data_IF_422412470753
#
_entry.id   IF_422412470753
#
_cell.length_a   1.000
_cell.length_b   1.000
_cell.length_c   1.000
_cell.angle_alpha   90.00
_cell.angle_beta   90.00
_cell.angle_gamma   90.00
#
_symmetry.space_group_name_H-M   'P 1'
#
loop_
_entity.id
_entity.type
_entity.pdbx_description
1 polymer ?
#
# COMPACT_ATOMS: atom_id res chain seq x y z
N UNK A 1 -24.15 -21.94 25.31
CA UNK A 1 -23.66 -22.67 23.91
C UNK A 1 -23.12 -21.81 22.85
N UNK A 2 -21.92 -21.43 22.74
CA UNK A 2 -21.30 -20.52 22.27
C UNK A 2 -21.18 -21.48 20.57
N UNK A 3 -21.67 -20.85 19.66
CA UNK A 3 -21.50 -21.54 18.43
C UNK A 3 -20.33 -20.32 17.73
N UNK A 4 -18.94 -20.89 17.29
CA UNK A 4 -18.17 -19.99 16.60
C UNK A 4 -18.17 -18.91 15.14
N UNK A 5 -18.30 -18.27 15.51
CA UNK A 5 -18.45 -17.16 13.96
C UNK A 5 -17.23 -17.64 13.13
N UNK A 6 -16.80 -18.64 12.43
CA UNK A 6 -16.22 -18.61 11.77
C UNK A 6 -15.73 -17.70 10.08
N UNK A 7 -15.02 -17.23 10.30
CA UNK A 7 -14.50 -16.36 9.17
C UNK A 7 -15.03 -17.11 7.90
N UNK A 8 -16.20 -16.34 7.08
CA UNK A 8 -16.33 -16.34 5.75
C UNK A 8 -15.79 -16.16 4.69
N UNK A 9 -14.70 -17.56 3.77
CA UNK A 9 -14.26 -17.45 2.92
C UNK A 9 -15.18 -16.89 2.04
N UNK A 10 -14.83 -15.95 1.35
CA UNK A 10 -15.91 -15.32 -0.13
C UNK A 10 -16.63 -15.91 -0.93
N UNK A 11 -17.71 -15.95 -0.91
CA UNK A 11 -18.97 -17.12 -1.86
C UNK A 11 -17.74 -17.46 -3.47
N UNK A 12 -18.25 -18.63 -3.64
CA UNK A 12 -17.19 -18.92 -5.41
C UNK A 12 -18.02 -17.97 -6.10
N UNK A 13 -17.81 -17.80 -7.23
CA UNK A 13 -18.28 -16.68 -8.20
C UNK A 13 -18.56 -15.87 -7.67
N UNK A 14 -18.66 -15.11 -6.98
CA UNK A 14 -19.04 -13.43 -6.00
C UNK A 14 -17.54 -12.94 -6.38
N UNK A 15 -16.97 -11.95 -7.71
CA UNK A 15 -16.38 -11.12 -6.85
C UNK A 15 -17.39 -10.11 -5.56
N UNK A 16 -17.04 -10.50 -4.55
CA UNK A 16 -16.90 -9.07 -3.81
C UNK A 16 -15.61 -8.41 -3.43
N UNK A 17 -15.04 -7.86 -4.79
CA UNK A 17 -13.98 -6.96 -4.40
C UNK A 17 -14.74 -5.74 -3.79
N UNK A 18 -14.47 -6.18 -2.26
CA UNK A 18 -14.81 -5.05 -1.56
C UNK A 18 -14.19 -3.43 -1.81
N UNK A 19 -15.39 -3.06 -2.35
CA UNK A 19 -14.96 -1.39 -3.05
C UNK A 19 -14.12 -0.51 -1.81
N UNK A 20 -14.51 -0.67 -0.61
CA UNK A 20 -13.55 0.10 0.87
C UNK A 20 -12.22 -0.82 1.06
N UNK A 21 -11.91 -1.79 0.04
CA UNK A 21 -10.11 -2.18 0.68
C UNK A 21 -9.14 -0.84 0.16
N UNK A 22 -9.51 0.39 0.81
CA UNK A 22 -8.63 1.08 0.65
C UNK A 22 -7.17 1.17 0.36
N UNK A 23 -6.09 1.69 -1.03
CA UNK A 23 -4.68 1.37 -1.02
C UNK A 23 -4.68 -0.04 -1.55
N UNK A 24 -3.96 -0.09 -2.52
CA UNK A 24 -3.55 -1.21 -3.44
C UNK A 24 -2.86 -2.17 -2.31
N UNK A 25 -3.43 -3.48 -2.18
CA UNK A 25 -2.42 -4.43 -1.36
C UNK A 25 -0.86 -4.86 -1.52
N UNK A 26 -0.34 -4.55 -0.94
CA UNK A 26 1.37 -4.69 -0.22
C UNK A 26 1.76 -3.40 -0.90
N UNK A 27 1.24 -2.02 -0.99
CA UNK A 27 1.70 -0.68 -0.71
C UNK A 27 1.43 -0.32 -0.21
N UNK A 28 2.53 0.75 0.15
CA UNK A 28 2.73 1.59 1.21
C UNK A 28 2.64 1.29 3.22
N UNK A 29 1.28 1.16 3.32
CA UNK A 29 1.49 0.89 4.80
C UNK A 29 1.87 -0.77 5.08
N UNK A 30 1.37 -1.81 4.50
CA UNK A 30 1.56 -3.19 5.02
C UNK A 30 3.09 -2.76 4.46
N UNK A 31 3.74 -2.65 3.62
CA UNK A 31 5.41 -2.92 3.36
C UNK A 31 5.86 -2.19 4.70
N UNK A 32 5.54 -1.27 5.30
CA UNK A 32 6.08 -0.88 6.88
C UNK A 32 5.76 -1.95 7.87
N UNK A 33 4.47 -2.07 8.09
CA UNK A 33 4.00 -2.94 9.09
C UNK A 33 3.72 -4.78 9.10
N UNK A 34 4.00 -4.72 7.86
CA UNK A 34 3.53 -6.06 7.44
C UNK A 34 1.77 -6.85 7.86
N UNK A 35 1.73 -7.86 8.41
CA UNK A 35 0.32 -8.20 8.67
C UNK A 35 -0.02 -7.96 10.25
N UNK A 36 0.87 -7.32 10.81
CA UNK A 36 0.35 -7.21 12.12
C UNK A 36 -1.11 -6.73 12.51
N UNK A 37 -1.94 -7.28 13.35
CA UNK A 37 -2.97 -6.33 13.65
C UNK A 37 -3.14 -5.52 14.55
N UNK A 38 -4.18 -4.28 14.63
CA UNK A 38 -4.50 -3.31 15.14
C UNK A 38 -5.80 -3.50 15.26
N UNK A 39 -6.39 -3.37 17.08
CA UNK A 39 -7.34 -3.62 17.30
C UNK A 39 -7.83 -2.04 17.98
N UNK A 40 -7.44 -1.15 18.27
CA UNK A 40 -7.91 -0.21 19.37
C UNK A 40 -7.74 1.19 18.19
N UNK A 41 -8.25 2.02 18.97
CA UNK A 41 -8.91 3.21 17.90
C UNK A 41 -7.63 4.34 18.35
N UNK A 42 -6.49 4.01 19.20
CA UNK A 42 -5.74 4.87 19.17
C UNK A 42 -4.34 4.32 18.02
N UNK A 43 -4.30 3.14 17.69
CA UNK A 43 -3.65 2.56 16.96
C UNK A 43 -3.90 2.86 15.37
N UNK A 44 -5.68 2.80 15.30
CA UNK A 44 -5.89 3.33 14.24
C UNK A 44 -5.91 4.59 13.28
N UNK A 45 -6.02 5.64 14.43
CA UNK A 45 -5.37 7.23 14.39
C UNK A 45 -3.90 7.26 14.23
N UNK A 46 -2.96 6.55 14.74
CA UNK A 46 -1.66 6.73 14.50
C UNK A 46 -1.64 5.97 12.95
N UNK A 47 -2.34 4.91 12.05
CA UNK A 47 -2.28 4.14 11.31
C UNK A 47 -2.36 5.50 10.43
N UNK A 48 -3.54 5.88 9.94
CA UNK A 48 -4.32 6.90 9.36
C UNK A 48 -3.18 8.03 9.59
N UNK A 49 -2.55 8.27 10.66
CA UNK A 49 -1.04 9.59 10.06
C UNK A 49 -0.02 8.78 9.38
N UNK A 50 0.12 7.50 9.59
CA UNK A 50 1.15 7.08 8.91
C UNK A 50 0.97 6.93 7.28
N UNK A 51 -0.07 6.27 7.29
CA UNK A 51 -0.60 6.62 5.62
C UNK A 51 -0.66 7.63 4.80
N UNK A 52 -0.95 8.76 5.87
CA UNK A 52 -0.74 10.34 5.00
C UNK A 52 0.75 10.33 4.65
N UNK A 53 1.52 10.21 5.50
CA UNK A 53 2.86 10.74 5.28
C UNK A 53 4.00 9.53 4.07
N UNK A 54 3.00 8.24 4.57
CA UNK A 54 3.43 7.68 2.67
C UNK A 54 3.04 7.79 2.45
N UNK A 55 1.92 8.42 1.56
CA UNK A 55 0.61 8.58 0.63
C UNK A 55 1.64 10.52 0.21
N UNK A 56 2.25 11.14 1.31
CA UNK A 56 3.14 12.20 0.84
C UNK A 56 4.12 11.74 0.21
N UNK A 57 5.04 10.84 1.25
CA UNK A 57 6.65 10.34 0.57
C UNK A 57 6.06 9.50 -1.25
N UNK A 58 5.16 8.80 -1.35
CA UNK A 58 5.18 8.03 -2.66
C UNK A 58 4.57 9.06 -3.25
N UNK A 59 3.76 10.18 -3.43
CA UNK A 59 3.62 11.19 -4.41
C UNK A 59 4.27 11.67 -4.80
N UNK A 60 4.94 12.45 -3.52
CA UNK A 60 5.24 13.83 -4.03
C UNK A 60 7.26 13.43 -4.11
N UNK A 61 7.61 12.50 -3.68
CA UNK A 61 9.29 12.58 -3.38
C UNK A 61 9.64 11.27 -4.12
N UNK A 62 8.92 10.31 -4.20
CA UNK A 62 9.42 8.78 -5.00
C UNK A 62 8.76 8.67 -6.27
N UNK A 63 9.70 8.48 -7.40
CA UNK A 63 9.60 8.22 -8.70
C UNK A 63 8.86 6.77 -8.71
N UNK A 64 7.66 7.46 -9.68
CA UNK A 64 7.20 5.59 -10.10
C UNK A 64 7.60 5.15 -11.56
N UNK A 65 7.54 3.85 -12.08
CA UNK A 65 7.46 3.32 -12.99
C UNK A 65 6.18 3.59 -13.60
N UNK A 66 6.06 4.07 -14.80
CA UNK A 66 4.30 4.25 -15.44
C UNK A 66 5.06 3.46 -16.75
N UNK A 67 4.19 2.80 -17.52
CA UNK A 67 3.79 2.10 -18.33
C UNK A 67 3.28 3.01 -19.34
N UNK A 68 4.27 3.09 -20.71
CA UNK A 68 3.96 3.84 -21.75
C UNK A 68 3.12 2.55 -22.81
N UNK A 69 3.65 1.74 -23.16
CA UNK A 69 3.15 0.67 -24.18
C UNK A 69 3.08 -0.85 -23.36
N UNK A 70 2.30 -1.85 -23.59
CA UNK A 70 2.41 -2.91 -23.70
C UNK A 70 2.42 -3.88 -25.27
N UNK A 71 3.40 -4.20 -25.57
CA UNK A 71 3.40 -4.91 -27.54
C UNK A 71 3.53 -6.48 -26.89
N UNK A 72 2.74 -7.05 -27.31
CA UNK A 72 2.60 -8.46 -27.89
C UNK A 72 3.27 -9.01 -29.06
N UNK A 73 4.67 -9.63 -28.91
CA UNK A 73 5.48 -10.19 -30.04
C UNK A 73 5.37 -11.01 -30.27
N UNK A 74 4.22 -12.06 -29.88
CA UNK A 74 4.03 -13.92 -30.11
C UNK A 74 3.81 -14.34 -29.33
N UNK A 75 4.33 -15.71 -29.46
CA UNK A 75 4.64 -16.58 -28.49
C UNK A 75 5.52 -16.70 -27.96
N UNK A 76 5.97 -16.91 -26.41
CA UNK A 76 7.08 -17.79 -25.93
C UNK A 76 7.25 -19.22 -26.40
N UNK A 77 8.69 -19.17 -26.68
CA UNK A 77 8.59 -20.72 -27.20
C UNK A 77 8.61 -21.67 -25.37
N UNK A 78 7.83 -22.78 -25.61
CA UNK A 78 7.40 -24.07 -24.77
C UNK A 78 8.61 -25.00 -25.11
N UNK A 79 9.57 -25.39 -24.09
CA UNK A 79 10.42 -26.78 -24.46
C UNK A 79 10.03 -27.38 -24.53
N UNK A 80 8.79 -27.69 -23.65
CA UNK A 80 8.02 -29.42 -23.80
C UNK A 80 6.88 -28.80 -24.63
N UNK A 81 6.46 -28.08 -25.39
CA UNK A 81 4.85 -28.61 -26.20
C UNK A 81 5.37 -27.77 -27.53
N UNK A 82 5.95 -28.35 -28.75
CA UNK A 82 5.46 -27.07 -30.34
C UNK A 82 4.21 -26.54 -30.32
N UNK A 83 4.47 -25.47 -30.33
CA UNK A 83 2.66 -24.58 -30.48
C UNK A 83 2.31 -24.09 -29.63
N UNK A 84 2.42 -24.45 -28.25
CA UNK A 84 1.49 -24.27 -27.18
C UNK A 84 2.53 -23.19 -26.21
N UNK A 85 2.95 -22.42 -26.94
CA UNK A 85 3.68 -20.93 -26.39
C UNK A 85 2.70 -20.13 -26.08
N UNK A 86 2.55 -19.87 -24.61
CA UNK A 86 1.88 -18.03 -23.82
C UNK A 86 2.41 -17.07 -24.60
N UNK A 87 1.92 -16.07 -24.45
CA UNK A 87 2.05 -14.51 -25.03
C UNK A 87 3.17 -14.12 -24.79
N UNK A 88 4.27 -13.33 -25.65
CA UNK A 88 4.98 -13.06 -25.46
C UNK A 88 4.84 -11.55 -25.28
N UNK A 89 5.25 -10.89 -24.20
CA UNK A 89 4.76 -8.89 -23.92
C UNK A 89 5.88 -8.34 -23.48
N UNK A 90 6.44 -7.20 -24.65
CA UNK A 90 6.89 -6.37 -24.16
C UNK A 90 6.55 -5.05 -24.07
N UNK A 91 7.40 -4.36 -22.80
CA UNK A 91 6.42 -3.26 -21.54
C UNK A 91 7.51 -2.13 -22.19
N UNK A 92 7.16 -1.15 -22.62
CA UNK A 92 7.85 0.17 -22.19
C UNK A 92 7.33 1.05 -21.33
N UNK A 93 8.25 1.67 -21.04
CA UNK A 93 8.08 2.45 -19.86
C UNK A 93 8.51 4.05 -19.95
N UNK A 94 7.38 4.84 -19.39
CA UNK A 94 8.11 6.24 -19.29
C UNK A 94 9.41 6.97 -18.27
N UNK A 95 10.18 7.71 -18.49
CA UNK A 95 11.15 8.36 -17.91
C UNK A 95 10.40 8.45 -16.54
N UNK A 96 11.30 7.62 -15.55
CA UNK A 96 11.74 8.02 -13.76
C UNK A 96 10.55 9.25 -13.57
N UNK A 97 9.98 9.49 -12.85
CA UNK A 97 9.31 10.35 -12.82
C UNK A 97 8.23 10.52 -11.77
N UNK A 98 8.19 11.42 -10.32
CA UNK A 98 7.12 11.20 -9.30
C UNK A 98 5.76 11.26 -9.78
N UNK A 99 4.78 10.48 -9.31
CA UNK A 99 3.31 11.19 -9.53
C UNK A 99 2.85 12.51 -9.99
N UNK A 100 3.54 13.64 -8.49
CA UNK A 100 3.52 14.78 -8.80
C UNK A 100 3.27 15.42 -9.93
N UNK A 101 4.78 15.22 -10.55
CA UNK A 101 5.16 15.85 -11.66
C UNK A 101 4.44 15.23 -13.01
N UNK A 102 4.23 14.31 -12.95
CA UNK A 102 3.30 13.72 -13.86
C UNK A 102 2.04 14.96 -14.35
N UNK A 103 1.22 14.43 -12.92
CA UNK A 103 0.22 15.80 -12.53
C UNK A 103 0.34 16.99 -13.13
N UNK A 104 1.50 17.50 -12.97
CA UNK A 104 2.19 19.44 -13.22
C UNK A 104 1.97 19.31 -14.92
N UNK A 105 2.55 17.82 -15.58
CA UNK A 105 1.98 17.41 -17.34
C UNK A 105 0.83 17.65 -17.78
N UNK A 106 -0.26 16.87 -16.67
CA UNK A 106 -1.23 16.50 -17.61
C UNK A 106 -1.89 17.99 -17.99
N UNK A 107 -2.91 17.81 -18.81
CA UNK A 107 -3.72 18.74 -19.36
C UNK A 107 -4.95 18.94 -18.32
N UNK A 108 -5.41 18.29 -17.94
CA UNK A 108 -6.87 17.53 -17.53
C UNK A 108 -6.55 18.31 -16.25
N UNK A 109 -5.48 18.42 -15.42
CA UNK A 109 -5.52 19.56 -13.76
C UNK A 109 -5.23 20.73 -14.13
N UNK A 110 -6.15 21.53 -13.80
CA UNK A 110 -6.32 23.09 -13.70
C UNK A 110 -5.57 23.56 -12.63
N UNK A 111 -4.99 24.90 -13.29
CA UNK A 111 -3.75 25.39 -12.62
C UNK A 111 -3.93 25.85 -11.25
N UNK A 112 -5.03 25.98 -10.69
CA UNK A 112 -5.15 26.53 -9.15
C UNK A 112 -4.55 24.62 -8.52
N UNK A 113 -4.88 24.00 -9.11
CA UNK A 113 -4.13 22.07 -8.20
C UNK A 113 -3.06 22.39 -8.52
N UNK A 114 -2.63 22.52 -9.69
CA UNK A 114 -0.85 22.53 -10.34
C UNK A 114 -0.57 23.28 -9.28
N UNK A 115 -1.01 25.03 -8.81
CA UNK A 115 -0.43 25.54 -7.76
C UNK A 115 -0.16 25.19 -6.09
N UNK A 116 -1.48 24.05 -5.98
CA UNK A 116 -1.69 23.77 -4.88
C UNK A 116 -0.57 22.50 -4.64
N UNK A 117 -0.25 22.06 -5.85
CA UNK A 117 0.62 20.71 -5.80
C UNK A 117 2.25 21.05 -5.75
N UNK A 118 3.01 22.28 -6.43
CA UNK A 118 4.03 22.92 -6.22
C UNK A 118 4.20 23.79 -4.42
N UNK A 119 2.83 24.05 -4.18
CA UNK A 119 3.07 24.68 -2.82
C UNK A 119 3.47 23.20 -1.94
N UNK A 120 2.57 22.53 -1.57
CA UNK A 120 3.16 21.12 -0.77
C UNK A 120 4.66 20.67 -1.56
N UNK A 121 4.91 20.44 -2.64
CA UNK A 121 6.28 20.28 -2.77
C UNK A 121 7.03 20.84 -2.42
N UNK A 122 7.14 22.10 -2.20
CA UNK A 122 8.18 23.51 -1.34
C UNK A 122 7.99 23.17 0.09
N UNK A 123 6.74 22.86 0.67
CA UNK A 123 6.85 23.34 2.43
C UNK A 123 7.61 21.62 2.30
N UNK A 124 7.67 20.30 1.99
CA UNK A 124 8.06 18.92 2.17
C UNK A 124 9.05 19.38 2.63
N UNK A 125 9.77 19.01 3.57
CA UNK A 125 11.14 18.10 4.06
C UNK A 125 11.06 16.86 3.79
N UNK A 126 12.04 16.26 3.06
CA UNK A 126 12.29 14.78 3.17
C UNK A 126 12.76 14.34 4.35
N UNK A 127 13.74 15.11 4.99
CA UNK A 127 14.28 14.55 6.24
C UNK A 127 12.92 14.21 7.36
N UNK A 128 12.93 15.63 7.71
CA UNK A 128 11.46 15.34 8.71
C UNK A 128 10.56 14.71 8.32
N UNK A 129 10.05 14.29 7.02
CA UNK A 129 9.07 12.68 7.05
C UNK A 129 9.54 11.83 6.88
N UNK A 130 10.54 11.11 6.46
CA UNK A 130 11.08 9.72 6.42
C UNK A 130 11.54 10.07 8.32
N UNK A 131 12.03 10.85 9.33
CA UNK A 131 11.62 10.65 10.84
C UNK A 131 10.37 10.31 11.50
N UNK A 132 9.49 10.97 10.74
CA UNK A 132 7.85 10.97 11.38
C UNK A 132 8.07 9.34 11.31
N UNK A 133 7.53 9.10 9.82
CA UNK A 133 7.19 7.88 9.48
C UNK A 133 8.24 6.96 10.23
N UNK A 134 9.65 6.92 10.92
CA UNK A 134 9.83 5.84 11.56
C UNK A 134 9.41 5.82 13.03
N UNK A 135 9.06 7.10 13.48
CA UNK A 135 8.71 7.07 14.97
C UNK A 135 7.59 6.69 15.02
N UNK A 136 6.32 6.88 13.63
CA UNK A 136 5.06 6.97 13.64
C UNK A 136 5.22 4.81 14.03
N UNK A 137 6.17 4.26 12.55
CA UNK A 137 6.57 2.71 12.82
C UNK A 137 6.70 2.28 13.89
N UNK A 138 7.79 3.04 14.62
CA UNK A 138 8.14 2.23 16.22
C UNK A 138 6.88 2.43 16.68
N UNK A 139 6.41 3.67 17.02
CA UNK A 139 5.40 3.62 18.00
C UNK A 139 3.78 2.65 17.67
N UNK A 140 3.57 2.38 16.27
CA UNK A 140 2.67 1.18 16.11
C UNK A 140 3.13 -0.20 16.15
N UNK A 141 4.38 -0.31 15.94
CA UNK A 141 5.32 -1.56 16.10
C UNK A 141 5.39 -1.83 18.13
N UNK A 142 5.88 -1.12 18.85
CA UNK A 142 5.54 -1.53 20.27
C UNK A 142 4.35 -1.33 21.01
N UNK A 143 3.28 -0.94 20.38
CA UNK A 143 1.95 -1.22 20.86
C UNK A 143 1.97 -2.34 20.78
N UNK A 144 2.05 -3.17 19.32
CA UNK A 144 1.37 -4.67 19.02
C UNK A 144 2.31 -5.29 19.65
N UNK A 145 3.66 -5.06 19.99
CA UNK A 145 3.93 -6.08 20.99
C UNK A 145 3.80 -6.12 22.84
N UNK A 146 3.15 -5.11 23.45
CA UNK A 146 2.42 -5.13 24.34
C UNK A 146 1.40 -5.78 24.74
N UNK A 147 0.26 -5.53 23.05
CA UNK A 147 -0.55 -6.08 23.73
C UNK A 147 -0.47 -8.01 23.20
N UNK A 148 0.40 -7.98 22.46
CA UNK A 148 0.68 -9.75 22.74
C UNK A 148 1.05 -10.14 23.76
N UNK A 149 2.20 -9.73 24.87
CA UNK A 149 2.22 -9.69 26.18
C UNK A 149 1.29 -9.86 26.68
N UNK A 150 0.50 -8.90 26.78
CA UNK A 150 -1.04 -8.77 27.39
C UNK A 150 -1.58 -9.90 27.43
N UNK A 151 -2.47 -10.33 25.86
CA UNK A 151 -3.32 -10.99 25.63
C UNK A 151 -2.10 -12.51 26.41
N UNK A 152 -0.95 -12.79 26.33
CA UNK A 152 -0.62 -13.94 26.76
C UNK A 152 -0.68 -14.08 28.51
N UNK A 153 -0.58 -13.06 28.98
CA UNK A 153 -0.40 -13.06 30.51
C UNK A 153 -2.48 -13.47 30.76
N UNK A 154 -2.85 -12.51 30.17
CA UNK A 154 -4.42 -13.07 30.30
C UNK A 154 -4.48 -14.73 30.11
N UNK A 155 -4.57 -14.87 29.05
CA UNK A 155 -4.62 -16.45 29.00
C UNK A 155 -4.01 -17.07 29.83
N UNK A 156 -2.75 -17.06 30.27
CA UNK A 156 -2.27 -17.86 31.41
C UNK A 156 -3.15 -17.67 32.78
N UNK A 157 -3.47 -16.41 32.73
CA UNK A 157 -4.35 -16.02 34.02
C UNK A 157 -5.30 -17.03 34.56
N UNK A 158 -6.19 -17.09 33.27
CA UNK A 158 -7.24 -17.89 33.32
C UNK A 158 -7.62 -19.10 33.32
N UNK A 159 -6.53 -19.99 33.71
CA UNK A 159 -5.91 -21.37 33.67
C UNK A 159 -5.92 -22.07 34.85
N UNK A 160 -6.29 -20.99 35.94
CA UNK A 160 -6.31 -21.59 37.31
C UNK A 160 -7.91 -21.77 37.37
#
# INVERSE_FOLDING_TARGET
>A
MFKARGVVRSRPYHKNDNCYVESKNWTLVRRCLGYRRFDTKSQLADLQQLETLLAQRANILQPSMALLEKIRTGKHPSPWTKGLGGSKIQKRYHAPMTPLHRLLQAPEVSDQAKARLLRQLAEIDPLSLQRDIGILEARLLRKTSQDLSLKAVTEQTISL
#
